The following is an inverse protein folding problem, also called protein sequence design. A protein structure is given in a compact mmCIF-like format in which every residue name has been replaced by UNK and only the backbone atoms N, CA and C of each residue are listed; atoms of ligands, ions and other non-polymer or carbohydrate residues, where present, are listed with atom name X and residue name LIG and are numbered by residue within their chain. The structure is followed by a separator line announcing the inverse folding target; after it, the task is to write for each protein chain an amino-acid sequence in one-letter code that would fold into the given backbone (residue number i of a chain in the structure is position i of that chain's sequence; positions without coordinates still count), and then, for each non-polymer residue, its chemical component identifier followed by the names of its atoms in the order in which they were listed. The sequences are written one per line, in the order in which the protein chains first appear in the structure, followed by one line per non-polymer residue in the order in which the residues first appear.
data_IF_133605071324
#
_entry.id   IF_133605071324
#
_cell.length_a   1.000
_cell.length_b   1.000
_cell.length_c   1.000
_cell.angle_alpha   90.00
_cell.angle_beta   90.00
_cell.angle_gamma   90.00
#
_symmetry.space_group_name_H-M   'P 1'
#
loop_
_entity.id
_entity.type
_entity.pdbx_description
1 polymer ?
#
# COMPACT_ATOMS: atom_id res chain seq x y z
N UNK A 1 -10.79 5.50 5.35
CA UNK A 1 -9.84 4.67 4.32
C UNK A 1 -9.54 3.26 5.02
N UNK A 2 -8.94 2.55 4.58
CA UNK A 2 -8.70 0.91 4.30
C UNK A 2 -7.72 1.03 5.00
N UNK A 3 -6.95 0.80 6.16
CA UNK A 3 -5.46 0.29 6.12
C UNK A 3 -5.54 -0.58 6.99
N UNK A 4 -6.69 -1.60 7.73
CA UNK A 4 -6.32 -3.14 8.26
C UNK A 4 -5.10 -3.74 7.05
N UNK A 5 -4.34 -4.34 7.42
CA UNK A 5 -3.83 -5.86 6.88
C UNK A 5 -2.43 -5.77 7.09
N UNK A 6 -1.52 -6.99 6.19
CA UNK A 6 -0.41 -7.38 6.35
C UNK A 6 -0.83 -8.88 6.32
N UNK A 7 0.44 -9.56 6.94
CA UNK A 7 0.89 -10.96 6.51
C UNK A 7 2.06 -11.66 7.30
N UNK A 8 2.26 -12.76 8.21
CA UNK A 8 3.43 -12.94 8.53
C UNK A 8 3.95 -13.82 7.16
N UNK A 9 5.29 -13.37 7.13
CA UNK A 9 5.89 -14.29 6.42
C UNK A 9 5.99 -15.55 6.40
N UNK A 10 5.97 -16.78 5.04
CA UNK A 10 5.83 -17.68 4.85
C UNK A 10 6.70 -17.99 3.56
N UNK A 11 7.00 -19.76 3.44
CA UNK A 11 7.37 -19.63 1.98
C UNK A 11 5.96 -20.27 1.38
N UNK A 12 5.86 -18.97 0.20
CA UNK A 12 4.81 -20.14 -0.48
C UNK A 12 4.56 -21.22 -0.90
N UNK A 13 5.76 -22.33 -0.85
CA UNK A 13 5.27 -24.22 -0.82
C UNK A 13 5.10 -24.57 0.42
N UNK A 14 5.29 -24.21 1.52
CA UNK A 14 4.54 -24.45 2.99
C UNK A 14 3.62 -23.46 3.55
N UNK A 15 3.14 -22.50 2.63
CA UNK A 15 1.90 -21.89 2.88
C UNK A 15 0.58 -22.47 3.03
N UNK A 16 -0.43 -22.67 3.81
CA UNK A 16 -1.74 -23.93 4.05
C UNK A 16 -2.60 -22.84 3.01
N UNK A 17 -3.65 -23.63 2.77
CA UNK A 17 -4.50 -22.52 1.77
C UNK A 17 -5.76 -22.05 2.28
N UNK A 18 -5.99 -22.42 3.79
CA UNK A 18 -6.31 -21.26 4.88
C UNK A 18 -5.79 -20.08 5.22
N UNK A 19 -3.87 -20.26 5.51
CA UNK A 19 -3.23 -19.04 5.40
C UNK A 19 -3.71 -17.91 4.82
N UNK A 20 -3.24 -18.42 3.40
CA UNK A 20 -3.53 -17.81 2.34
C UNK A 20 -4.73 -17.04 1.82
N UNK A 21 -6.04 -17.81 2.03
CA UNK A 21 -7.42 -17.53 2.56
C UNK A 21 -7.30 -16.07 2.99
N UNK A 22 -6.99 -16.81 4.24
CA UNK A 22 -7.53 -15.78 5.27
C UNK A 22 -6.56 -14.20 4.92
N UNK A 23 -5.41 -14.29 4.43
CA UNK A 23 -4.16 -13.31 4.02
C UNK A 23 -5.52 -12.63 3.04
N UNK A 24 -5.62 -13.10 1.94
CA UNK A 24 -6.67 -12.58 0.79
C UNK A 24 -7.75 -12.28 1.68
N UNK A 25 -8.59 -12.76 2.29
CA UNK A 25 -9.53 -12.03 2.95
C UNK A 25 -9.26 -10.90 3.64
N UNK A 26 -8.16 -10.34 4.61
CA UNK A 26 -7.87 -9.67 5.38
C UNK A 26 -7.26 -8.08 4.56
N UNK A 27 -6.68 -8.75 3.14
CA UNK A 27 -6.07 -7.44 2.60
C UNK A 27 -7.11 -7.28 1.17
N UNK A 28 -7.55 -7.75 1.06
CA UNK A 28 -8.62 -7.42 -0.35
C UNK A 28 -10.46 -7.65 -0.40
N UNK A 29 -10.52 -8.60 0.26
CA UNK A 29 -12.15 -8.96 0.43
C UNK A 29 -12.45 -7.86 1.69
N UNK A 30 -11.98 -7.76 2.69
CA UNK A 30 -12.91 -6.72 3.89
C UNK A 30 -12.50 -5.28 3.10
N UNK A 31 -11.53 -4.57 2.59
CA UNK A 31 -11.82 -3.31 2.07
C UNK A 31 -12.19 -3.14 0.97
N UNK A 32 -12.57 -4.14 0.00
CA UNK A 32 -13.62 -3.80 -0.84
C UNK A 32 -15.13 -4.19 -0.45
N UNK A 33 -15.29 -5.00 0.48
CA UNK A 33 -16.29 -5.26 1.10
C UNK A 33 -17.08 -3.90 1.55
N UNK A 34 -16.07 -3.34 2.89
CA UNK A 34 -16.18 -1.71 3.13
C UNK A 34 -16.23 -0.80 2.25
N UNK A 35 -15.01 -0.80 1.38
CA UNK A 35 -15.85 0.12 0.28
C UNK A 35 -17.01 0.33 -0.52
N UNK A 36 -17.73 -0.95 -0.74
CA UNK A 36 -19.03 -0.72 -1.48
C UNK A 36 -20.28 -0.59 -0.42
N UNK A 37 -20.05 -1.03 0.97
CA UNK A 37 -21.08 -0.26 1.52
C UNK A 37 -20.97 0.94 2.08
N UNK A 38 -19.36 1.37 2.21
CA UNK A 38 -19.62 2.85 2.52
C UNK A 38 -20.22 3.55 1.18
N UNK A 39 -19.25 3.37 -0.08
CA UNK A 39 -20.13 3.93 -1.63
C UNK A 39 -21.22 4.61 -1.71
N UNK A 40 -22.65 3.02 -0.84
CA UNK A 40 -23.93 2.90 -0.90
C UNK A 40 -24.71 3.98 -0.10
N UNK A 41 -23.74 4.77 1.42
CA UNK A 41 -23.61 5.48 1.79
C UNK A 41 -23.59 7.40 1.39
N UNK A 42 -22.36 7.24 0.73
CA UNK A 42 -21.94 8.72 0.38
C UNK A 42 -22.55 8.73 -0.85
N UNK A 43 -22.79 7.88 -1.45
CA UNK A 43 -23.46 8.49 -2.80
C UNK A 43 -24.80 9.47 -3.07
N UNK A 44 -25.68 8.82 -1.52
CA UNK A 44 -26.45 9.94 -1.01
C UNK A 44 -26.55 11.23 -0.61
N UNK A 45 -25.05 11.29 -0.54
CA UNK A 45 -24.74 12.82 0.21
C UNK A 45 -24.37 14.07 -0.92
N UNK A 46 -24.27 15.12 -0.09
CA UNK A 46 -24.65 16.66 -0.82
C UNK A 46 -22.55 16.70 -1.38
N UNK A 47 -21.99 15.76 -0.84
CA UNK A 47 -20.17 16.08 -0.84
C UNK A 47 -20.00 15.00 -1.61
N UNK A 48 -19.50 15.03 -2.21
CA UNK A 48 -18.42 13.85 -2.83
C UNK A 48 -17.56 13.22 -2.36
N UNK A 49 -17.88 12.19 -1.83
CA UNK A 49 -17.69 10.49 -1.27
C UNK A 49 -16.08 10.64 -1.49
N UNK A 50 -15.17 10.28 -0.50
CA UNK A 50 -13.70 9.72 -0.78
C UNK A 50 -13.49 8.18 -0.13
N UNK A 51 -12.87 7.56 -0.76
CA UNK A 51 -12.05 6.16 -0.50
C UNK A 51 -10.33 6.36 -0.39
N UNK A 52 -9.60 5.89 0.47
CA UNK A 52 -8.61 5.95 0.24
C UNK A 52 -8.30 4.59 0.85
N UNK A 53 -7.65 3.66 -0.12
CA UNK A 53 -6.98 2.34 -0.44
C UNK A 53 -5.45 1.97 0.28
N UNK A 54 -4.95 1.82 1.55
CA UNK A 54 -3.62 1.64 1.56
C UNK A 54 -2.95 0.33 1.33
N UNK A 55 -2.28 0.24 -0.11
CA UNK A 55 -1.81 -0.69 -0.55
C UNK A 55 -0.48 -0.97 0.06
N UNK A 56 0.45 -1.58 -0.98
CA UNK A 56 1.91 -1.56 -0.79
C UNK A 56 3.00 -1.86 -1.84
N UNK A 57 4.17 -1.41 -1.90
CA UNK A 57 5.00 -1.47 -3.14
C UNK A 57 5.07 -3.13 -3.20
N UNK A 58 4.67 -4.25 -2.25
CA UNK A 58 4.39 -5.81 -2.63
C UNK A 58 3.50 -5.76 -3.76
N UNK A 59 2.72 -4.72 -3.92
CA UNK A 59 1.39 -5.16 -5.10
C UNK A 59 2.37 -4.83 -6.52
N UNK A 60 3.04 -3.92 -6.53
CA UNK A 60 4.01 -3.46 -8.23
C UNK A 60 5.28 -4.55 -8.27
N UNK A 61 5.91 -5.39 -7.09
CA UNK A 61 6.87 -6.27 -7.50
C UNK A 61 6.99 -6.91 -6.52
N UNK A 62 7.98 -8.21 -7.10
CA UNK A 62 8.12 -9.15 -6.21
C UNK A 62 8.27 -9.51 -4.75
N UNK A 63 7.07 -10.35 -4.19
CA UNK A 63 7.14 -9.89 -2.91
C UNK A 63 7.39 -12.07 -1.93
N UNK A 64 8.59 -11.96 -2.33
CA UNK A 64 9.07 -13.67 -1.59
C UNK A 64 8.74 -13.87 -0.31
N UNK A 65 8.28 -14.50 0.50
CA UNK A 65 7.74 -14.79 1.97
C UNK A 65 6.37 -14.48 2.29
N UNK A 66 5.68 -13.44 1.12
CA UNK A 66 4.02 -12.68 1.75
C UNK A 66 3.93 -12.65 0.10
N UNK A 67 3.88 -13.55 -0.56
CA UNK A 67 3.27 -13.85 -2.42
C UNK A 67 1.99 -13.61 -1.71
N UNK A 68 0.95 -14.24 -1.10
CA UNK A 68 -0.28 -13.81 -0.74
C UNK A 68 -0.94 -12.31 -0.74
N UNK A 69 0.10 -11.85 0.05
CA UNK A 69 -0.03 -10.29 0.30
C UNK A 69 0.19 -9.87 -0.51
N UNK A 70 0.85 -9.81 -1.05
CA UNK A 70 1.51 -9.04 -2.66
C UNK A 70 0.24 -9.24 -3.86
N UNK A 71 -0.21 -10.77 -4.00
CA UNK A 71 -1.64 -10.91 -4.70
C UNK A 71 -2.42 -9.90 -4.61
N UNK A 72 -2.52 -9.87 -2.93
CA UNK A 72 -3.96 -9.59 -2.79
C UNK A 72 -3.82 -7.83 -2.69
N UNK A 73 -2.75 -7.27 -2.39
CA UNK A 73 -2.39 -5.79 -3.01
C UNK A 73 -2.57 -5.58 -4.00
N UNK A 74 -2.09 -6.36 -5.00
CA UNK A 74 -2.35 -6.16 -6.51
C UNK A 74 -3.87 -6.64 -7.30
N UNK A 75 -4.53 -6.90 -6.41
CA UNK A 75 -6.15 -7.04 -6.22
C UNK A 75 -6.70 -5.90 -6.17
N UNK A 76 -6.05 -5.09 -5.12
CA UNK A 76 -6.58 -3.77 -4.14
C UNK A 76 -6.14 -2.86 -5.18
N UNK A 77 -5.07 -2.83 -5.67
CA UNK A 77 -4.81 -1.82 -6.92
C UNK A 77 -5.86 -1.53 -8.13
N UNK A 78 -6.00 -3.03 -8.65
CA UNK A 78 -7.02 -3.30 -9.53
C UNK A 78 -8.52 -2.78 -8.84
N UNK A 79 -8.84 -3.35 -8.23
CA UNK A 79 -9.91 -2.87 -7.52
C UNK A 79 -10.29 -1.15 -7.60
N UNK A 80 -9.31 -0.75 -7.37
CA UNK A 80 -9.73 0.66 -6.77
C UNK A 80 -9.87 1.70 -8.15
N UNK A 81 -9.34 1.11 -9.15
CA UNK A 81 -9.23 1.90 -10.58
C UNK A 81 -10.61 0.92 -10.94
N UNK A 82 -11.14 0.08 -11.16
CA UNK A 82 -12.38 -0.13 -11.22
C UNK A 82 -13.56 0.49 -10.45
N UNK A 83 -13.07 0.53 -9.12
CA UNK A 83 -14.38 1.43 -8.26
C UNK A 83 -14.49 2.80 -8.41
N UNK A 84 -13.31 3.85 -8.90
CA UNK A 84 -13.19 4.70 -9.35
C UNK A 84 -13.66 5.14 -10.53
N UNK A 85 -13.97 4.33 -11.58
CA UNK A 85 -14.43 4.23 -13.00
C UNK A 85 -16.61 3.98 -12.55
N UNK A 86 -16.48 3.03 -11.81
CA UNK A 86 -17.99 2.87 -11.22
C UNK A 86 -18.51 3.94 -10.79
N UNK A 87 -18.31 4.46 -9.50
CA UNK A 87 -18.40 5.33 -8.68
C UNK A 87 -18.73 7.06 -8.65
N UNK A 88 -17.58 7.39 -9.95
CA UNK A 88 -17.91 8.82 -10.19
C UNK A 88 -19.00 8.93 -10.87
N UNK A 89 -19.10 10.59 -10.64
CA UNK A 89 -18.60 11.84 -10.19
C UNK A 89 -18.68 11.68 -8.35
N UNK A 90 -19.69 10.67 -7.88
CA UNK A 90 -19.94 11.15 -6.30
C UNK A 90 -19.06 10.02 -5.76
N UNK A 91 -18.14 9.74 -5.83
CA UNK A 91 -17.16 9.00 -5.03
C UNK A 91 -15.75 9.06 -5.83
N UNK A 92 -15.14 9.45 -4.80
CA UNK A 92 -13.36 9.11 -5.68
C UNK A 92 -12.79 7.92 -5.12
N UNK A 93 -11.91 7.20 -5.08
CA UNK A 93 -11.87 5.70 -4.87
C UNK A 93 -9.74 5.93 -5.42
N UNK A 94 -8.98 5.94 -4.43
CA UNK A 94 -7.29 6.41 -4.88
C UNK A 94 -7.03 5.06 -3.74
N UNK A 95 -5.64 4.68 -4.27
CA UNK A 95 -4.58 4.01 -3.34
C UNK A 95 -3.33 4.58 -2.90
N UNK A 96 -3.01 4.60 -2.22
CA UNK A 96 -1.63 4.56 -1.24
C UNK A 96 -0.70 3.70 -1.67
N UNK A 97 0.41 3.88 -2.28
CA UNK A 97 1.57 2.43 -2.56
C UNK A 97 2.49 2.75 -1.34
N UNK A 98 2.33 2.11 -0.01
CA UNK A 98 3.22 2.29 0.96
C UNK A 98 4.77 1.42 0.26
N UNK A 99 5.68 2.10 0.22
CA UNK A 99 7.18 1.67 0.97
C UNK A 99 7.51 1.18 2.60
N UNK A 100 8.41 1.23 2.43
CA UNK A 100 9.60 0.92 3.45
C UNK A 100 9.42 2.06 4.66
N UNK A 101 8.52 1.44 6.12
CA UNK A 101 7.90 2.33 7.22
C UNK A 101 8.79 2.00 8.19
N UNK A 102 8.86 2.55 9.06
CA UNK A 102 10.16 2.82 10.00
C UNK A 102 8.58 2.38 11.61
N UNK A 103 9.00 1.42 12.13
CA UNK A 103 7.99 1.12 13.21
C UNK A 103 8.61 0.42 14.20
N UNK A 104 8.30 0.57 15.82
CA UNK A 104 8.50 -0.43 16.84
C UNK A 104 8.48 -1.82 16.37
N UNK A 105 7.47 -2.48 16.04
CA UNK A 105 7.09 -3.98 15.51
C UNK A 105 7.96 -4.67 14.27
N UNK A 106 9.36 -3.11 13.73
CA UNK A 106 10.24 -4.07 12.54
C UNK A 106 11.28 -3.89 13.56
N UNK A 107 11.78 -3.71 14.43
CA UNK A 107 12.84 -3.91 14.80
C UNK A 107 13.78 -4.97 14.85
N UNK A 108 13.00 -5.75 14.99
CA UNK A 108 13.48 -7.47 15.48
C UNK A 108 13.81 -7.90 13.50
N UNK A 109 12.89 -7.78 13.07
CA UNK A 109 12.90 -8.09 11.25
C UNK A 109 13.85 -7.42 11.08
N UNK A 110 14.39 -6.45 11.11
CA UNK A 110 15.45 -5.20 10.10
C UNK A 110 16.66 -5.83 10.98
N UNK A 111 16.69 -6.38 12.09
CA UNK A 111 18.00 -6.32 12.90
C UNK A 111 18.42 -5.50 13.74
N UNK A 112 17.42 -4.29 14.16
CA UNK A 112 18.03 -3.26 15.14
C UNK A 112 17.70 -1.62 14.11
N UNK A 113 18.49 -0.89 15.08
CA UNK A 113 18.61 0.17 14.45
C UNK A 113 19.09 0.42 13.25
N UNK A 114 20.86 0.01 13.49
CA UNK A 114 21.53 -0.81 11.89
C UNK A 114 21.22 -1.47 10.93
N UNK A 115 20.33 -2.33 11.39
CA UNK A 115 19.20 -2.84 10.22
C UNK A 115 18.24 -1.75 9.35
N UNK A 116 17.74 -0.73 9.96
CA UNK A 116 16.60 0.14 9.49
C UNK A 116 17.92 1.36 9.04
N UNK A 117 19.17 1.70 9.56
CA UNK A 117 19.96 2.39 8.97
C UNK A 117 20.53 2.12 7.32
N UNK A 118 20.64 1.02 7.03
CA UNK A 118 20.59 0.23 6.34
C UNK A 118 19.77 0.18 4.97
N UNK A 119 18.78 -0.17 5.35
CA UNK A 119 17.68 0.04 4.36
C UNK A 119 17.30 1.41 3.79
N UNK A 120 17.54 2.10 4.76
CA UNK A 120 16.95 3.62 4.84
C UNK A 120 18.21 4.32 3.91
N UNK A 121 19.77 3.65 3.94
CA UNK A 121 20.29 4.37 3.01
C UNK A 121 20.20 3.92 1.49
N UNK A 122 19.69 3.09 1.42
CA UNK A 122 19.21 1.84 0.11
C UNK A 122 18.48 3.33 -0.62
N UNK A 123 17.50 3.46 0.17
CA UNK A 123 16.44 4.59 -0.41
C UNK A 123 17.12 5.93 -1.15
N UNK A 124 16.31 6.30 -2.02
CA UNK A 124 16.47 7.65 -2.91
C UNK A 124 16.31 8.75 -1.70
N UNK A 125 15.24 8.70 -0.49
CA UNK A 125 15.69 10.16 -0.02
C UNK A 125 16.37 9.89 1.73
N UNK A 126 16.86 8.59 1.06
CA UNK A 126 17.56 8.10 2.48
C UNK A 126 17.23 8.11 4.16
N UNK A 127 15.96 7.64 4.31
CA UNK A 127 15.14 7.27 5.31
C UNK A 127 13.77 6.76 4.59
N UNK A 128 13.63 6.00 5.98
CA UNK A 128 12.36 5.23 5.62
C UNK A 128 11.22 6.13 5.76
N UNK A 129 10.19 6.21 5.44
CA UNK A 129 9.07 6.73 5.53
C UNK A 129 8.43 6.45 7.38
N UNK A 130 7.59 7.41 7.88
CA UNK A 130 7.35 7.86 9.41
C UNK A 130 5.96 7.58 8.68
N UNK A 131 4.69 7.03 9.77
CA UNK A 131 3.50 6.81 10.26
C UNK A 131 2.41 8.62 9.51
N UNK A 132 3.56 9.77 10.04
CA UNK A 132 2.78 11.09 9.32
C UNK A 132 3.27 10.96 7.80
N UNK A 133 4.42 10.50 7.01
CA UNK A 133 4.06 10.63 5.86
C UNK A 133 2.94 9.93 5.07
N UNK A 134 3.03 8.77 5.62
CA UNK A 134 1.15 8.52 4.92
C UNK A 134 -0.02 9.15 5.56
N UNK A 135 -0.05 9.51 6.31
CA UNK A 135 -0.67 10.58 6.60
C UNK A 135 -1.21 11.91 5.90
N UNK A 136 0.14 12.31 5.88
CA UNK A 136 -0.17 13.50 5.23
C UNK A 136 -0.70 13.24 3.63
N UNK A 137 -0.63 12.28 2.90
CA UNK A 137 -1.15 11.94 2.03
C UNK A 137 -2.42 11.41 1.85
N UNK A 138 -2.61 11.04 3.14
CA UNK A 138 -4.08 10.35 3.33
C UNK A 138 -4.94 11.50 2.96
N UNK A 139 -4.03 12.77 3.84
CA UNK A 139 -4.57 14.02 4.35
C UNK A 139 -5.08 14.98 2.36
N UNK A 140 -3.58 14.52 2.08
CA UNK A 140 -3.99 15.13 0.36
C UNK A 140 -4.97 14.65 -0.44
N UNK A 141 -5.25 13.38 -0.28
CA UNK A 141 -6.12 12.58 -0.97
C UNK A 141 -7.37 12.77 -0.80
N UNK A 142 -7.81 13.28 0.46
CA UNK A 142 -8.94 13.23 1.30
C UNK A 142 -9.24 14.97 0.96
N UNK A 143 -8.51 15.96 0.52
CA UNK A 143 -8.61 17.27 0.65
C UNK A 143 -8.88 17.53 -0.76
N UNK A 144 -9.76 18.78 -0.94
CA UNK A 144 -10.22 19.27 -2.25
C UNK A 144 -9.06 19.77 -3.35
N UNK A 145 -8.12 19.68 -2.66
CA UNK A 145 -6.70 19.60 -3.74
C UNK A 145 -6.72 18.37 -4.36
N UNK A 146 -7.01 17.92 -4.29
CA UNK A 146 -7.32 16.17 -4.91
C UNK A 146 -8.80 15.55 -5.62
N UNK A 147 -9.59 17.45 -5.54
CA UNK A 147 -10.91 16.75 -6.48
C UNK A 147 -10.89 16.29 -7.40
N UNK A 148 -9.60 15.96 -8.58
CA UNK A 148 -9.89 15.99 -9.72
C UNK A 148 -9.13 14.33 -9.85
N UNK A 149 -8.59 13.82 -8.80
CA UNK A 149 -8.05 12.18 -8.54
C UNK A 149 -8.42 11.00 -8.03
N UNK A 150 -9.14 10.54 -8.78
CA UNK A 150 -9.79 9.39 -9.06
C UNK A 150 -9.32 8.43 -9.61
N UNK A 151 -8.93 6.91 -9.15
CA UNK A 151 -8.09 5.74 -9.67
C UNK A 151 -7.13 5.82 -9.62
N UNK A 152 -6.04 6.63 -9.01
CA UNK A 152 -5.27 7.07 -8.56
C UNK A 152 -4.32 5.61 -7.30
N UNK A 153 -3.15 5.16 -8.10
CA UNK A 153 -1.72 4.73 -7.26
C UNK A 153 -0.81 5.75 -6.70
N UNK A 154 -0.76 6.44 -5.60
CA UNK A 154 0.14 7.15 -5.13
C UNK A 154 1.46 6.59 -4.41
N UNK A 155 2.99 6.56 -4.82
CA UNK A 155 3.84 5.92 -4.70
C UNK A 155 4.35 6.79 -3.10
N UNK A 156 4.16 5.89 -2.02
CA UNK A 156 4.74 7.08 -0.53
C UNK A 156 5.90 6.11 -0.21
N UNK A 157 6.90 6.10 -1.21
CA UNK A 157 7.45 4.85 -0.68
C UNK A 157 9.51 5.65 -0.48
N UNK A 158 9.55 6.76 -0.84
CA UNK A 158 10.93 7.36 -0.74
C UNK A 158 11.86 7.37 -2.08
N UNK A 159 10.83 6.99 -3.60
CA UNK A 159 11.78 6.05 -4.72
C UNK A 159 11.65 5.58 -4.63
N UNK A 160 11.33 4.34 -3.86
CA UNK A 160 11.91 2.26 -3.63
C UNK A 160 12.99 2.16 -3.86
N UNK A 161 12.98 0.86 -4.23
CA UNK A 161 14.76 0.11 -4.47
C UNK A 161 15.18 0.79 -5.81
N UNK A 162 16.64 1.04 -5.60
CA UNK A 162 17.57 1.07 -6.01
C UNK A 162 17.79 -0.11 -7.35
N UNK A 163 17.59 -0.08 -8.58
CA UNK A 163 17.83 -1.10 -9.17
C UNK A 163 19.38 -1.73 -9.06
N UNK A 164 18.90 -3.00 -8.83
CA UNK A 164 20.38 -4.11 -8.16
C UNK A 164 21.41 -3.55 -8.83
N UNK A 165 21.66 -3.77 -10.34
CA UNK A 165 22.56 -3.42 -10.84
C UNK A 165 23.24 -2.74 -10.65
N UNK A 166 22.79 -1.08 -10.87
CA UNK A 166 23.95 -0.48 -10.78
C UNK A 166 24.77 -0.64 -9.21
N UNK A 167 24.13 -1.57 -8.22
CA UNK A 167 25.07 -1.90 -7.00
C UNK A 167 26.13 -2.85 -7.48
N UNK A 168 26.05 -3.77 -8.44
CA UNK A 168 27.16 -4.63 -9.26
C UNK A 168 27.80 -3.99 -9.80
N UNK A 169 27.42 -3.01 -10.93
CA UNK A 169 28.36 -2.49 -11.65
C UNK A 169 29.23 -1.20 -11.37
N UNK A 170 29.13 -1.10 -9.78
CA UNK A 170 30.22 -0.33 -8.90
C UNK A 170 30.60 1.37 -8.94
N UNK A 171 29.21 1.44 -9.88
CA UNK A 171 28.71 2.68 -10.50
C UNK A 171 28.61 3.92 -9.38
N UNK A 172 28.36 3.37 -8.00
CA UNK A 172 27.59 3.57 -6.91
C UNK A 172 28.63 5.30 -6.36
N UNK A 173 28.05 6.70 -7.25
CA UNK A 173 28.51 7.86 -7.24
C UNK A 173 27.18 8.26 -6.19
#
# INVERSE_FOLDING_TARGET
INNAGGSPPVDAIDASAEFTQKIIQLNLVAPLVLSTQCAAVMRGQKTVGNIVNIASVSATRPSPGTAAYGAAKAGLLSATRSLAQEWGPNVRVNAIVVGLVHHDAGVEHYGGEEGFKRVANMLPLKRMAQPPDIADACLYLSSGQASYVSGASLEVDGGGEAPVFLYLAGDNK
#
